data_IF_668660866933
#
_entry.id   IF_668660866933
#
_cell.length_a   1.000
_cell.length_b   1.000
_cell.length_c   1.000
_cell.angle_alpha   90.00
_cell.angle_beta   90.00
_cell.angle_gamma   90.00
#
_symmetry.space_group_name_H-M   'P 1'
#
loop_
_entity.id
_entity.type
_entity.pdbx_description
1 polymer ?
#
# COMPACT_ATOMS: atom_id res chain seq x y z
N UNK A 1 8.34 -1.04 -5.88
CA UNK A 1 7.72 -0.69 -6.92
C UNK A 1 6.35 0.19 -6.42
N UNK A 2 5.95 1.19 -7.71
CA UNK A 2 5.39 1.86 -6.85
C UNK A 2 4.04 1.83 -7.67
N UNK A 3 3.06 2.92 -7.68
CA UNK A 3 1.14 2.99 -8.43
C UNK A 3 1.44 2.81 -9.82
N UNK A 4 2.85 2.99 -10.77
CA UNK A 4 3.12 3.20 -11.55
C UNK A 4 3.10 2.01 -12.66
N UNK A 5 4.00 1.67 -11.84
CA UNK A 5 4.35 0.02 -12.20
C UNK A 5 3.07 -1.13 -11.77
N UNK A 6 2.91 -0.85 -10.82
CA UNK A 6 1.30 -1.64 -10.90
C UNK A 6 0.36 -1.51 -12.16
N UNK A 7 -0.03 -0.65 -12.11
CA UNK A 7 -0.33 0.13 -13.20
C UNK A 7 -0.05 -0.28 -14.68
N UNK A 8 0.86 -0.24 -15.29
CA UNK A 8 1.41 -1.11 -15.73
C UNK A 8 1.37 -2.65 -16.60
N UNK A 9 2.00 -3.50 -14.78
CA UNK A 9 1.52 -4.43 -14.82
C UNK A 9 0.26 -4.89 -15.41
N UNK A 10 -0.66 -4.60 -14.67
CA UNK A 10 -2.31 -4.19 -14.77
C UNK A 10 -2.54 -3.88 -16.19
N UNK A 11 -2.13 -3.31 -16.61
CA UNK A 11 -2.42 -2.52 -18.40
C UNK A 11 -2.39 -3.85 -19.01
N UNK A 12 -1.59 -4.98 -18.84
CA UNK A 12 -1.16 -5.92 -19.65
C UNK A 12 -2.04 -7.04 -19.69
N UNK A 13 -2.29 -7.31 -18.39
CA UNK A 13 -3.33 -7.88 -17.24
C UNK A 13 -5.03 -8.22 -17.92
N UNK A 14 -5.52 -6.83 -17.76
CA UNK A 14 -6.70 -6.72 -17.62
C UNK A 14 -7.27 -6.49 -18.89
N UNK A 15 -6.99 -6.82 -19.82
CA UNK A 15 -7.51 -7.13 -21.28
C UNK A 15 -8.38 -8.38 -21.74
N UNK A 16 -9.60 -8.57 -21.92
CA UNK A 16 -10.25 -9.69 -22.14
C UNK A 16 -10.13 -10.67 -23.50
N UNK A 17 -9.29 -11.29 -23.60
CA UNK A 17 -9.74 -12.07 -25.29
C UNK A 17 -10.97 -12.44 -25.80
N UNK A 18 -12.05 -11.96 -25.84
CA UNK A 18 -13.06 -12.42 -27.07
C UNK A 18 -13.18 -13.92 -27.63
N UNK A 19 -11.97 -13.84 -28.29
CA UNK A 19 -12.22 -15.38 -28.98
C UNK A 19 -11.38 -16.72 -27.73
N UNK A 20 -11.43 -16.44 -26.84
CA UNK A 20 -10.93 -17.38 -26.00
C UNK A 20 -11.40 -16.94 -24.37
N UNK A 21 -13.33 -16.85 -24.33
CA UNK A 21 -13.65 -16.59 -23.36
C UNK A 21 -13.50 -17.88 -21.90
N UNK A 22 -13.55 -19.18 -22.36
CA UNK A 22 -13.37 -20.35 -21.66
C UNK A 22 -11.63 -20.09 -20.72
N UNK A 23 -10.85 -19.72 -21.59
CA UNK A 23 -9.39 -19.58 -21.18
C UNK A 23 -9.06 -18.25 -20.32
N UNK A 24 -10.33 -17.05 -20.60
CA UNK A 24 -10.47 -16.07 -19.88
C UNK A 24 -11.49 -16.28 -18.45
N UNK A 25 -11.81 -16.83 -18.18
CA UNK A 25 -13.22 -17.48 -17.27
C UNK A 25 -11.67 -18.36 -16.25
N UNK A 26 -11.20 -19.37 -16.97
CA UNK A 26 -9.73 -20.29 -16.03
C UNK A 26 -8.63 -19.15 -15.78
N UNK A 27 -8.88 -18.16 -16.70
CA UNK A 27 -7.40 -17.25 -15.57
C UNK A 27 -7.76 -16.73 -14.28
N UNK A 28 -9.14 -16.41 -14.22
CA UNK A 28 -9.52 -15.55 -13.27
C UNK A 28 -9.05 -15.55 -11.67
N UNK A 29 -8.99 -16.85 -11.41
CA UNK A 29 -8.12 -17.36 -9.94
C UNK A 29 -6.56 -17.18 -10.33
N UNK A 30 -6.17 -17.32 -11.02
CA UNK A 30 -5.11 -16.83 -11.66
C UNK A 30 -4.49 -15.15 -11.09
N UNK A 31 -5.13 -14.60 -11.92
CA UNK A 31 -4.61 -13.27 -11.66
C UNK A 31 -5.11 -13.02 -10.28
N UNK A 32 -6.22 -13.03 -9.51
CA UNK A 32 -6.36 -12.89 -8.37
C UNK A 32 -5.36 -13.30 -7.15
N UNK A 33 -4.73 -14.58 -7.77
CA UNK A 33 -3.40 -14.73 -6.95
C UNK A 33 -2.35 -14.16 -6.99
N UNK A 34 -2.45 -13.77 -8.17
CA UNK A 34 -1.27 -12.65 -7.81
C UNK A 34 -1.39 -11.64 -7.86
N UNK A 35 -2.40 -10.61 -7.65
CA UNK A 35 -2.70 -9.38 -7.45
C UNK A 35 -2.81 -9.56 -5.86
N UNK A 36 -3.29 -10.47 -5.61
CA UNK A 36 -3.58 -10.68 -3.86
C UNK A 36 -2.59 -10.96 -3.32
N UNK A 37 -1.12 -11.58 -3.77
CA UNK A 37 -0.36 -12.07 -2.97
C UNK A 37 0.79 -11.02 -3.06
N UNK A 38 0.29 -9.70 -4.22
CA UNK A 38 1.45 -8.43 -4.19
C UNK A 38 0.51 -6.93 -3.50
N UNK A 39 -0.89 -7.23 -2.92
CA UNK A 39 -2.24 -7.24 -1.94
C UNK A 39 -1.15 -6.99 -0.50
N UNK A 40 -1.04 -8.74 -0.13
CA UNK A 40 -0.58 -8.86 1.30
C UNK A 40 0.63 -8.43 1.12
N UNK A 41 1.34 -8.56 0.88
CA UNK A 41 3.07 -8.00 1.01
C UNK A 41 2.99 -6.54 1.20
N UNK A 42 2.09 -5.58 0.55
CA UNK A 42 1.97 -4.50 0.89
C UNK A 42 1.10 -4.22 2.38
N UNK A 43 0.35 -4.74 2.88
CA UNK A 43 -0.24 -4.99 4.14
C UNK A 43 0.24 -5.08 5.08
N UNK A 44 1.47 -6.02 4.73
CA UNK A 44 2.18 -6.71 5.85
C UNK A 44 3.71 -5.49 5.62
N UNK A 45 3.78 -4.76 4.86
CA UNK A 45 4.91 -3.85 4.84
C UNK A 45 4.30 -2.48 6.04
N UNK A 46 3.10 -2.12 5.48
CA UNK A 46 2.29 -0.98 6.12
C UNK A 46 2.20 -1.46 7.93
N UNK A 47 2.19 -2.86 7.88
CA UNK A 47 1.59 -2.97 9.53
C UNK A 47 3.36 -3.08 10.23
N UNK A 48 4.39 -3.39 9.70
CA UNK A 48 5.86 -3.27 9.96
C UNK A 48 5.83 -1.97 9.98
N UNK A 49 5.73 -0.89 9.04
CA UNK A 49 6.43 0.71 9.18
C UNK A 49 5.69 0.97 10.71
N UNK A 50 4.10 0.88 10.22
CA UNK A 50 3.19 1.28 11.68
C UNK A 50 3.84 1.28 12.80
N UNK A 51 4.71 0.25 13.12
CA UNK A 51 5.05 -0.45 14.36
C UNK A 51 6.65 0.17 14.39
N UNK A 52 7.63 0.20 13.24
CA UNK A 52 8.53 1.67 13.41
C UNK A 52 8.03 2.90 13.90
N UNK A 53 7.24 3.41 13.53
CA UNK A 53 6.39 4.57 13.51
C UNK A 53 6.09 4.94 15.06
N UNK A 54 5.53 4.00 15.88
CA UNK A 54 5.17 3.79 17.18
C UNK A 54 6.43 3.96 18.13
N UNK A 55 7.71 3.27 17.64
CA UNK A 55 8.80 3.06 17.96
C UNK A 55 9.42 4.68 18.17
N UNK A 56 9.42 4.78 17.01
CA UNK A 56 10.42 6.05 16.41
C UNK A 56 9.73 7.72 16.80
N UNK A 57 8.39 7.15 17.59
CA UNK A 57 7.67 8.50 17.84
C UNK A 57 7.90 8.63 19.10
N UNK A 58 8.08 7.26 19.87
CA UNK A 58 8.51 7.24 21.39
C UNK A 58 10.01 7.64 21.81
N UNK A 59 10.74 7.47 20.91
CA UNK A 59 12.40 7.82 20.89
C UNK A 59 12.10 9.25 20.42
N UNK A 60 11.31 9.55 19.83
CA UNK A 60 11.55 11.21 19.35
C UNK A 60 11.09 12.13 20.19
N UNK A 61 9.47 11.57 21.30
CA UNK A 61 9.33 11.84 22.42
C UNK A 61 10.27 12.17 23.82
N UNK A 62 10.85 11.25 23.55
CA UNK A 62 12.15 11.07 24.77
C UNK A 62 13.62 12.07 24.25
N UNK A 63 13.67 12.44 23.34
CA UNK A 63 14.50 13.08 21.85
C UNK A 63 14.44 14.79 22.83
N UNK A 64 12.65 15.14 22.40
CA UNK A 64 12.39 16.87 22.59
C UNK A 64 11.41 16.99 23.83
N UNK A 65 12.07 16.01 24.47
CA UNK A 65 11.76 16.30 26.33
C UNK A 65 12.99 16.29 27.13
N UNK A 66 13.66 15.89 26.41
CA UNK A 66 15.31 15.92 27.27
C UNK A 66 15.65 15.16 27.61
N UNK A 67 14.65 13.56 28.06
CA UNK A 67 14.68 12.82 28.92
C UNK A 67 15.61 11.18 28.49
N UNK A 68 16.17 11.80 27.14
CA UNK A 68 17.05 10.61 26.61
C UNK A 68 18.69 10.98 26.65
N UNK A 69 18.97 9.43 27.31
CA UNK A 69 19.82 9.61 28.20
C UNK A 69 21.27 9.24 26.95
N UNK A 70 22.63 9.69 27.46
CA UNK A 70 23.80 9.68 26.11
C UNK A 70 23.86 8.72 25.30
N UNK A 71 23.51 7.43 26.06
CA UNK A 71 23.92 6.09 24.88
C UNK A 71 22.97 6.08 24.10
N UNK A 72 21.49 6.42 24.66
CA UNK A 72 20.74 6.35 23.38
C UNK A 72 20.97 7.44 22.17
N UNK A 73 21.27 8.73 22.78
CA UNK A 73 21.52 9.57 22.04
C UNK A 73 22.78 9.15 20.87
N UNK A 74 24.17 8.83 21.42
CA UNK A 74 24.78 8.13 20.83
C UNK A 74 24.86 7.17 19.89
N UNK A 75 24.08 6.32 19.79
CA UNK A 75 23.07 4.64 19.29
C UNK A 75 22.60 5.08 18.21
N UNK A 76 21.48 6.32 18.46
CA UNK A 76 20.83 7.11 17.17
C UNK A 76 21.96 7.79 16.26
N UNK A 77 22.83 8.22 16.63
CA UNK A 77 23.80 9.42 15.91
C UNK A 77 22.65 10.66 16.19
N UNK A 78 22.14 11.22 17.06
CA UNK A 78 21.66 12.40 17.27
C UNK A 78 22.31 13.47 18.00
N UNK A 79 22.72 14.82 18.19
CA UNK A 79 22.90 15.48 18.67
C UNK A 79 22.36 15.90 19.56
N UNK A 80 22.26 16.10 21.35
CA UNK A 80 21.72 16.54 22.03
C UNK A 80 20.95 17.94 22.15
N UNK A 81 19.24 17.94 22.06
CA UNK A 81 18.43 18.48 21.93
C UNK A 81 18.68 19.80 23.18
N UNK A 82 18.63 20.83 22.92
CA UNK A 82 19.11 21.97 23.89
C UNK A 82 17.71 22.80 24.03
N UNK A 83 16.77 22.84 23.39
CA UNK A 83 15.67 23.71 23.67
C UNK A 83 14.61 23.01 24.58
N UNK A 84 14.63 23.77 25.87
CA UNK A 84 13.07 23.29 26.40
C UNK A 84 11.73 23.50 25.31
N UNK A 85 11.42 22.61 25.29
CA UNK A 85 10.03 22.07 24.71
C UNK A 85 9.26 22.20 25.77
N UNK A 86 7.95 22.64 26.10
CA UNK A 86 6.90 22.84 26.60
C UNK A 86 6.06 21.39 26.09
N UNK A 87 5.59 20.83 27.38
CA UNK A 87 4.86 19.75 26.87
C UNK A 87 3.63 19.67 25.92
N UNK A 88 3.00 20.63 25.91
CA UNK A 88 2.01 21.37 24.60
C UNK A 88 2.70 21.47 23.55
N UNK A 89 3.56 21.63 23.11
CA UNK A 89 4.41 21.85 22.27
C UNK A 89 5.17 20.40 21.69
N UNK A 90 5.94 19.84 22.12
CA UNK A 90 5.73 18.84 22.39
C UNK A 90 5.49 17.53 20.62
N UNK A 91 4.51 17.60 20.56
CA UNK A 91 3.71 17.00 19.54
C UNK A 91 4.09 17.72 17.76
N UNK A 92 4.45 18.85 18.16
CA UNK A 92 4.62 19.76 16.94
C UNK A 92 5.90 19.45 16.51
N UNK A 93 7.03 19.36 17.49
CA UNK A 93 8.49 19.24 17.26
C UNK A 93 8.35 17.67 16.46
N UNK A 94 7.66 16.58 17.54
CA UNK A 94 7.40 15.46 16.77
C UNK A 94 7.15 15.51 15.30
N UNK A 95 5.81 15.84 15.21
CA UNK A 95 5.21 15.83 13.79
C UNK A 95 5.84 16.48 12.90
N UNK A 96 7.26 18.01 13.20
CA UNK A 96 7.52 18.53 11.94
C UNK A 96 9.21 17.85 12.00
N UNK A 97 9.20 16.62 12.69
CA UNK A 97 10.49 16.25 12.51
C UNK A 97 11.02 15.29 11.19
N UNK A 98 12.19 15.25 10.98
CA UNK A 98 12.57 14.85 9.18
C UNK A 98 12.18 13.33 9.19
N UNK A 99 12.84 12.89 10.25
CA UNK A 99 12.40 11.32 10.59
C UNK A 99 11.48 10.64 10.80
N UNK A 100 10.14 11.43 11.38
CA UNK A 100 8.96 11.08 11.26
C UNK A 100 8.38 11.23 9.79
N UNK A 101 8.87 12.82 9.12
CA UNK A 101 8.00 13.09 7.87
C UNK A 101 8.49 11.54 6.80
N UNK A 102 9.41 11.47 7.26
CA UNK A 102 10.02 10.83 5.93
C UNK A 102 9.52 8.89 6.16
N UNK A 103 9.42 8.84 7.12
CA UNK A 103 8.50 7.61 7.76
C UNK A 103 7.40 7.54 7.13
N UNK A 104 6.68 8.42 7.81
CA UNK A 104 5.16 8.96 7.63
C UNK A 104 5.27 9.03 5.88
N UNK A 105 5.74 9.08 5.34
CA UNK A 105 5.86 9.39 3.82
C UNK A 105 5.73 7.88 2.97
N UNK A 106 7.10 7.04 3.32
CA UNK A 106 6.83 5.85 3.17
C UNK A 106 5.51 4.77 3.74
N UNK A 107 5.18 5.20 4.78
CA UNK A 107 3.78 4.57 4.81
C UNK A 107 2.76 4.73 3.83
N UNK A 108 2.65 5.94 3.91
CA UNK A 108 1.53 6.50 2.69
C UNK A 108 2.03 5.88 1.30
N UNK A 109 3.39 5.73 1.07
CA UNK A 109 3.59 4.85 -0.55
C UNK A 109 2.79 3.44 -0.19
N UNK A 110 3.31 2.80 0.56
CA UNK A 110 2.60 1.47 0.52
C UNK A 110 1.55 0.76 0.53
N UNK A 111 0.71 2.30 1.66
CA UNK A 111 -1.08 1.81 1.47
C UNK A 111 -1.36 2.44 0.05
N UNK A 112 -0.93 3.08 -0.20
CA UNK A 112 -0.98 4.01 -2.01
C UNK A 112 -1.20 2.62 -2.77
N UNK A 113 -0.36 1.50 -2.94
CA UNK A 113 -0.13 0.69 -3.17
C UNK A 113 -1.13 -0.63 -2.97
N UNK A 114 -1.06 -0.85 -1.93
CA UNK A 114 -2.14 -1.62 -1.21
C UNK A 114 -3.54 -0.90 -2.06
N UNK A 115 -4.37 0.00 -1.55
CA UNK A 115 -5.37 0.40 -2.41
C UNK A 115 -5.67 0.25 -3.85
N UNK A 116 -4.59 0.49 -4.03
CA UNK A 116 -4.99 0.41 -5.91
C UNK A 116 -4.77 -1.20 -5.95
N UNK A 117 -3.72 -1.91 -5.76
CA UNK A 117 -3.89 -3.48 -5.84
C UNK A 117 -5.41 -3.63 -5.33
N UNK A 118 -5.98 -3.34 -3.72
CA UNK A 118 -7.22 -3.54 -3.32
C UNK A 118 -8.40 -3.16 -5.28
N UNK A 119 -8.59 -1.94 -5.46
CA UNK A 119 -9.38 -2.08 -6.98
C UNK A 119 -8.92 -2.56 -7.90
N UNK A 120 -8.07 -3.08 -8.20
CA UNK A 120 -7.66 -4.28 -9.21
C UNK A 120 -8.42 -5.52 -8.58
N UNK A 121 -8.80 -5.84 -7.51
CA UNK A 121 -8.52 -7.05 -6.99
C UNK A 121 -10.55 -7.46 -6.97
N UNK A 122 -11.02 -5.52 -6.88
CA UNK A 122 -12.22 -6.02 -7.12
C UNK A 122 -12.27 -5.84 -8.39
N UNK A 123 -12.04 -5.52 -9.79
CA UNK A 123 -12.33 -5.81 -10.76
C UNK A 123 -11.98 -6.54 -11.33
N UNK A 124 -10.81 -7.95 -10.81
CA UNK A 124 -11.07 -9.25 -10.91
C UNK A 124 -12.18 -9.92 -10.45
N UNK A 125 -12.46 -9.55 -9.58
CA UNK A 125 -14.09 -10.12 -8.74
C UNK A 125 -15.33 -9.64 -9.90
N UNK A 126 -14.85 -8.75 -10.41
CA UNK A 126 -16.28 -8.22 -10.97
C UNK A 126 -16.20 -9.34 -12.83
N UNK A 127 -15.00 -10.01 -13.23
CA UNK A 127 -14.24 -9.99 -14.14
C UNK A 127 -15.35 -11.42 -15.27
N UNK A 128 -16.09 -12.02 -14.58
CA UNK A 128 -16.93 -13.35 -14.11
C UNK A 128 -18.48 -12.67 -15.07
N UNK A 129 -18.76 -11.46 -14.66
CA UNK A 129 -19.80 -11.09 -14.90
C UNK A 129 -19.66 -10.03 -16.59
N UNK A 130 -18.03 -9.75 -16.48
CA UNK A 130 -17.93 -9.02 -18.09
C UNK A 130 -17.99 -10.38 -18.48
N UNK A 131 -17.41 -11.16 -18.44
CA UNK A 131 -17.29 -12.96 -19.69
C UNK A 131 -18.60 -12.93 -19.93
N UNK A 132 -19.63 -13.23 -19.07
CA UNK A 132 -20.88 -13.70 -18.90
C UNK A 132 -21.86 -12.26 -19.87
N UNK A 133 -21.43 -11.77 -19.90
CA UNK A 133 -22.24 -10.29 -20.88
C UNK A 133 -21.84 -10.86 -21.72
N UNK A 134 -20.50 -10.86 -21.94
CA UNK A 134 -19.74 -11.28 -23.54
C UNK A 134 -19.89 -12.53 -24.28
N UNK A 135 -20.29 -12.94 -23.43
CA UNK A 135 -21.34 -14.81 -24.01
C UNK A 135 -22.80 -14.19 -24.34
N UNK A 136 -23.27 -13.66 -23.84
CA UNK A 136 -24.82 -13.19 -23.97
C UNK A 136 -24.58 -12.45 -25.13
N UNK A 137 -23.86 -11.63 -25.34
CA UNK A 137 -23.67 -10.82 -26.03
C UNK A 137 -23.64 -11.34 -27.62
N UNK A 138 -22.48 -12.44 -27.71
CA UNK A 138 -22.17 -13.72 -28.93
C UNK A 138 -23.60 -14.31 -28.96
N UNK A 139 -24.15 -15.03 -28.26
CA UNK A 139 -24.92 -15.28 -28.42
C UNK A 139 -26.33 -14.59 -29.26
N UNK A 140 -26.33 -13.28 -29.14
CA UNK A 140 -27.69 -12.56 -29.14
C UNK A 140 -26.86 -12.22 -31.07
N UNK A 141 -26.19 -11.99 -30.72
CA UNK A 141 -25.29 -11.96 -32.61
C UNK A 141 -25.45 -13.17 -33.18
N UNK A 142 -25.60 -13.99 -32.80
CA UNK A 142 -25.19 -15.25 -33.50
C UNK A 142 -27.01 -15.87 -33.50
N UNK A 143 -28.13 -15.23 -33.40
CA UNK A 143 -29.52 -15.42 -33.61
C UNK A 143 -29.94 -16.25 -32.20
N UNK A 144 -29.24 -16.92 -31.28
CA UNK A 144 -28.86 -17.85 -30.41
C UNK A 144 -30.16 -17.12 -29.05
N UNK A 145 -31.47 -17.13 -28.77
CA UNK A 145 -31.86 -16.86 -27.88
C UNK A 145 -32.50 -17.22 -26.77
#
# INVERSE_FOLDING_TARGET
>A
MDTNQISEIWAKDAPIDETNLVGESKRIPLLHSKYYNMYYKEVLRVKKLRAEYKELERLKREYYDGSMDQETLNEQGWKPFQLKVLRNDLDKYIQADKDIIKLSLTIDFHSANANYLEDIIKTIHSRNFVIKNMIDILKFQAGDY
#
